data_IF_073298058800
#
_entry.id   IF_073298058800
#
_cell.length_a   1.000
_cell.length_b   1.000
_cell.length_c   1.000
_cell.angle_alpha   90.00
_cell.angle_beta   90.00
_cell.angle_gamma   90.00
#
_symmetry.space_group_name_H-M   'P 1'
#
loop_
_entity.id
_entity.type
_entity.pdbx_description
1 polymer ?
#
# COMPACT_ATOMS: atom_id res chain seq x y z
N UNK A 1 19.78 -42.90 -14.98
CA UNK A 1 19.62 -42.32 -16.41
C UNK A 1 19.78 -40.83 -15.98
N UNK A 2 20.86 -40.17 -16.30
CA UNK A 2 20.97 -38.54 -16.39
C UNK A 2 20.11 -37.78 -16.08
N UNK A 3 20.04 -36.83 -15.24
CA UNK A 3 21.06 -36.03 -14.66
C UNK A 3 21.48 -35.02 -16.26
N UNK A 4 21.43 -33.84 -15.72
CA UNK A 4 22.60 -33.02 -16.61
C UNK A 4 21.95 -32.51 -18.21
N UNK A 5 21.30 -31.56 -18.35
CA UNK A 5 21.64 -30.43 -19.56
C UNK A 5 21.01 -29.60 -19.36
N UNK A 6 21.42 -28.99 -18.29
CA UNK A 6 22.57 -28.14 -18.05
C UNK A 6 21.93 -26.70 -18.63
N UNK A 7 22.41 -25.50 -17.97
CA UNK A 7 21.41 -24.04 -18.30
C UNK A 7 22.21 -23.52 -18.89
N UNK A 8 21.93 -23.83 -20.48
CA UNK A 8 22.48 -23.28 -21.73
C UNK A 8 21.94 -21.93 -22.25
N UNK A 9 21.30 -21.24 -21.76
CA UNK A 9 21.50 -19.85 -22.87
C UNK A 9 21.21 -18.59 -21.12
N UNK A 10 22.45 -18.71 -20.12
CA UNK A 10 23.29 -17.38 -20.65
C UNK A 10 23.05 -16.61 -21.38
N UNK A 11 23.00 -15.33 -20.76
CA UNK A 11 23.64 -14.38 -20.40
C UNK A 11 23.36 -13.37 -21.75
N UNK A 12 22.25 -12.58 -21.66
CA UNK A 12 22.29 -11.20 -22.65
C UNK A 12 21.79 -9.79 -21.42
N UNK A 13 21.99 -10.08 -20.58
CA UNK A 13 22.51 -8.55 -19.83
C UNK A 13 23.52 -8.61 -19.99
N UNK A 14 23.88 -7.05 -20.56
CA UNK A 14 25.51 -6.37 -21.04
C UNK A 14 26.37 -5.61 -19.81
N UNK A 15 27.39 -6.44 -19.38
CA UNK A 15 27.70 -5.51 -18.48
C UNK A 15 28.75 -4.06 -19.03
N UNK A 16 27.47 -3.41 -18.48
CA UNK A 16 28.08 -1.68 -19.00
C UNK A 16 29.78 -1.37 -17.79
N UNK A 17 31.03 -1.45 -18.40
CA UNK A 17 32.14 -1.72 -17.99
C UNK A 17 31.98 0.53 -17.85
N UNK A 18 31.75 0.77 -16.54
CA UNK A 18 32.23 1.85 -16.15
C UNK A 18 33.81 2.08 -15.44
N UNK A 19 34.89 2.69 -16.34
CA UNK A 19 35.91 2.63 -15.72
C UNK A 19 36.26 4.45 -15.90
N UNK A 20 36.06 5.15 -14.50
CA UNK A 20 36.11 6.64 -14.77
C UNK A 20 37.29 6.62 -13.94
N UNK A 21 38.20 7.32 -14.23
CA UNK A 21 39.42 7.23 -13.29
C UNK A 21 39.45 8.30 -11.71
N UNK A 22 40.19 6.76 -11.38
CA UNK A 22 40.59 8.19 -9.93
C UNK A 22 41.21 9.75 -9.97
N UNK A 23 40.63 10.04 -9.12
CA UNK A 23 40.59 11.69 -9.36
C UNK A 23 40.76 11.74 -7.09
N UNK A 24 41.56 11.47 -6.40
CA UNK A 24 41.71 12.20 -5.15
C UNK A 24 41.60 13.08 -4.98
N UNK A 25 40.55 13.52 -4.33
CA UNK A 25 40.77 14.77 -3.73
C UNK A 25 39.63 15.11 -2.79
N UNK A 26 39.64 15.05 -1.55
CA UNK A 26 38.94 15.55 -0.14
C UNK A 26 37.45 15.65 -0.30
N UNK A 27 37.00 14.12 0.12
CA UNK A 27 36.13 14.05 0.86
C UNK A 27 35.81 13.55 2.14
N UNK A 28 35.93 14.45 3.19
CA UNK A 28 35.66 14.39 4.64
C UNK A 28 34.49 15.05 4.94
N UNK A 29 33.71 16.03 4.09
CA UNK A 29 32.56 16.83 4.63
C UNK A 29 31.49 16.72 3.39
N UNK A 30 31.47 15.71 2.55
CA UNK A 30 30.32 16.35 1.14
C UNK A 30 29.02 14.95 1.01
N UNK A 31 29.58 13.99 1.22
CA UNK A 31 28.69 12.68 2.20
C UNK A 31 28.02 13.11 3.54
N UNK A 32 28.43 13.73 4.09
CA UNK A 32 27.57 13.69 5.27
C UNK A 32 26.44 15.25 5.02
N UNK A 33 26.88 16.18 4.25
CA UNK A 33 25.63 17.17 3.55
C UNK A 33 24.64 16.54 2.68
N UNK A 34 25.20 15.52 1.83
CA UNK A 34 24.22 14.99 0.76
C UNK A 34 23.42 14.31 1.56
N UNK A 35 23.83 13.34 2.61
CA UNK A 35 23.06 13.06 3.92
C UNK A 35 21.65 13.91 4.50
N UNK A 36 22.63 15.25 4.72
CA UNK A 36 21.43 16.02 5.43
C UNK A 36 20.43 16.55 4.56
N UNK A 37 20.95 17.10 3.61
CA UNK A 37 19.52 17.62 2.27
C UNK A 37 18.85 16.43 1.73
N UNK A 38 19.34 14.88 1.73
CA UNK A 38 18.29 13.94 1.65
C UNK A 38 16.95 13.71 2.91
N UNK A 39 17.74 14.10 3.96
CA UNK A 39 16.55 13.85 5.37
C UNK A 39 16.29 15.38 5.43
N UNK A 40 16.54 16.03 4.96
CA UNK A 40 15.28 17.78 4.72
C UNK A 40 14.31 17.61 4.21
N UNK A 41 14.52 16.72 2.74
CA UNK A 41 13.71 16.68 1.60
C UNK A 41 12.38 15.41 1.95
N UNK A 42 12.88 14.32 2.69
CA UNK A 42 12.23 13.74 3.66
C UNK A 42 11.32 13.90 4.47
N UNK A 43 12.01 14.84 5.33
CA UNK A 43 11.10 15.60 6.31
C UNK A 43 10.12 16.09 5.76
N UNK A 44 10.22 17.22 4.90
CA UNK A 44 9.50 18.74 4.45
C UNK A 44 8.82 17.87 3.19
N UNK A 45 8.70 16.27 2.39
CA UNK A 45 8.14 15.83 1.63
C UNK A 45 7.01 14.97 3.04
N UNK A 46 7.42 14.98 4.18
CA UNK A 46 6.44 14.34 4.99
C UNK A 46 5.72 15.23 5.47
N UNK A 47 6.01 16.37 6.08
CA UNK A 47 5.13 17.55 6.13
C UNK A 47 4.31 17.70 5.02
N UNK A 48 4.50 17.89 3.77
CA UNK A 48 4.02 18.19 2.79
C UNK A 48 2.44 17.37 2.78
N UNK A 49 2.68 15.98 3.53
CA UNK A 49 2.08 14.96 3.24
C UNK A 49 0.48 15.10 4.25
N UNK A 50 1.21 15.84 5.32
CA UNK A 50 0.38 15.92 6.96
C UNK A 50 -0.88 16.38 6.36
N UNK A 51 -1.92 15.83 6.16
CA UNK A 51 -3.13 15.75 6.41
C UNK A 51 -3.42 16.18 7.70
N UNK A 52 -4.46 17.78 7.63
CA UNK A 52 -4.97 17.91 9.11
C UNK A 52 -5.51 17.23 9.73
N UNK A 53 -5.60 17.02 11.10
CA UNK A 53 -6.78 16.01 11.79
C UNK A 53 -7.91 15.81 11.80
N UNK A 54 -8.38 17.29 11.14
CA UNK A 54 -9.60 17.27 10.87
C UNK A 54 -10.04 16.46 9.51
N UNK A 55 -9.27 16.89 8.39
CA UNK A 55 -9.52 15.93 7.35
C UNK A 55 -9.26 14.61 8.01
N UNK A 56 -8.38 13.96 8.33
CA UNK A 56 -8.00 12.70 8.55
C UNK A 56 -9.53 11.83 9.79
N UNK A 57 -9.82 13.04 10.06
CA UNK A 57 -11.44 12.40 10.97
C UNK A 57 -12.31 12.26 10.37
N UNK A 58 -12.85 13.04 9.29
CA UNK A 58 -13.57 13.14 7.76
C UNK A 58 -13.67 12.26 7.14
N UNK A 59 -12.32 11.71 6.39
CA UNK A 59 -12.44 10.82 5.56
C UNK A 59 -12.66 9.23 6.24
N UNK A 60 -12.01 9.23 7.39
CA UNK A 60 -12.36 7.85 8.33
C UNK A 60 -13.80 7.41 8.43
N UNK A 61 -14.28 9.01 9.17
CA UNK A 61 -15.60 9.19 9.31
C UNK A 61 -16.80 8.72 7.93
N UNK A 62 -16.60 9.46 6.51
CA UNK A 62 -16.86 8.76 5.23
C UNK A 62 -16.95 7.55 5.12
N UNK A 63 -15.55 6.75 5.22
CA UNK A 63 -15.46 5.70 5.00
C UNK A 63 -16.05 4.75 5.86
N UNK A 64 -16.72 5.12 7.15
CA UNK A 64 -16.92 4.47 7.76
C UNK A 64 -18.54 4.58 7.86
N UNK A 65 -19.11 5.33 7.08
CA UNK A 65 -20.57 5.30 6.58
C UNK A 65 -20.72 4.84 5.32
N UNK A 66 -19.66 4.60 4.79
CA UNK A 66 -19.58 3.70 3.30
C UNK A 66 -19.77 2.02 3.88
N UNK A 67 -18.96 2.03 4.90
CA UNK A 67 -19.09 0.38 5.61
C UNK A 67 -20.47 0.17 6.23
N UNK A 68 -20.89 1.04 6.75
CA UNK A 68 -22.43 0.97 7.40
C UNK A 68 -23.33 0.45 6.71
N UNK A 69 -23.50 1.49 5.46
CA UNK A 69 -23.95 0.81 4.25
C UNK A 69 -24.25 -0.16 3.74
N UNK A 70 -23.15 -0.30 3.16
CA UNK A 70 -22.14 -1.81 2.90
C UNK A 70 -22.86 -3.13 3.62
N UNK A 71 -22.38 -2.97 4.92
CA UNK A 71 -22.76 -3.81 6.00
C UNK A 71 -24.63 -4.25 6.38
N UNK A 72 -24.85 -3.16 6.31
CA UNK A 72 -26.50 -2.95 5.71
C UNK A 72 -27.18 -3.72 4.69
N UNK A 73 -26.56 -3.60 4.08
CA UNK A 73 -26.93 -4.27 2.46
C UNK A 73 -26.61 -5.48 2.33
N UNK A 74 -25.44 -5.96 2.57
CA UNK A 74 -24.77 -6.93 2.79
C UNK A 74 -26.02 -8.34 3.47
N UNK A 75 -26.24 -7.24 4.94
CA UNK A 75 -27.16 -8.19 6.11
C UNK A 75 -28.47 -8.29 5.20
N UNK A 76 -28.96 -7.19 5.06
CA UNK A 76 -30.05 -7.42 4.17
C UNK A 76 -30.26 -8.50 3.31
N UNK A 77 -29.56 -8.68 1.94
CA UNK A 77 -29.19 -9.64 0.77
C UNK A 77 -29.01 -11.03 1.91
N UNK A 78 -28.26 -11.48 2.34
CA UNK A 78 -27.97 -12.19 3.67
C UNK A 78 -29.45 -12.68 4.05
N UNK A 79 -30.05 -11.91 4.75
CA UNK A 79 -31.83 -12.61 5.19
C UNK A 79 -32.50 -12.72 3.87
N UNK A 80 -32.42 -12.29 2.69
CA UNK A 80 -33.09 -11.86 2.29
C UNK A 80 -32.48 -13.75 1.04
N UNK A 81 -31.60 -14.04 1.29
CA UNK A 81 -30.92 -15.48 0.99
C UNK A 81 -31.44 -16.52 1.38
N UNK A 82 -31.50 -16.61 3.09
CA UNK A 82 -32.26 -17.36 3.97
C UNK A 82 -33.58 -17.26 4.05
N UNK A 83 -34.58 -16.40 3.17
CA UNK A 83 -35.70 -16.61 3.13
C UNK A 83 -36.33 -17.18 1.51
N UNK A 84 -35.90 -17.03 0.70
CA UNK A 84 -35.92 -16.45 -0.57
C UNK A 84 -34.81 -17.07 -1.32
N UNK A 85 -33.87 -17.61 -1.51
CA UNK A 85 -33.35 -18.12 -1.98
C UNK A 85 -31.60 -17.75 -2.80
N UNK A 86 -31.90 -18.49 -3.76
CA UNK A 86 -30.38 -17.90 -5.09
C UNK A 86 -30.31 -16.86 -5.19
N UNK A 87 -31.46 -16.41 -5.64
CA UNK A 87 -31.28 -15.12 -6.62
C UNK A 87 -30.53 -14.17 -6.04
N UNK A 88 -30.29 -13.76 -4.89
CA UNK A 88 -29.42 -13.05 -4.17
C UNK A 88 -28.26 -13.05 -3.38
N UNK A 89 -27.74 -14.72 -4.22
CA UNK A 89 -26.57 -14.68 -3.93
C UNK A 89 -25.15 -14.38 -4.14
N UNK A 90 -25.25 -13.69 -5.58
CA UNK A 90 -24.27 -13.20 -6.05
C UNK A 90 -24.14 -11.50 -5.59
N UNK A 91 -25.58 -10.42 -5.71
CA UNK A 91 -25.03 -9.90 -4.78
C UNK A 91 -24.74 -9.19 -3.44
N UNK A 92 -25.05 -10.39 -2.91
CA UNK A 92 -24.82 -10.99 -1.59
C UNK A 92 -23.23 -10.89 -1.25
N UNK A 93 -22.61 -12.09 -2.09
CA UNK A 93 -21.01 -12.43 -2.13
C UNK A 93 -19.96 -11.34 -2.55
N UNK A 94 -20.54 -10.22 -3.78
CA UNK A 94 -19.91 -9.47 -4.17
C UNK A 94 -19.80 -8.43 -2.79
N UNK A 95 -21.09 -7.99 -2.05
CA UNK A 95 -21.46 -6.93 -1.55
C UNK A 95 -20.16 -7.14 0.26
N UNK A 96 -20.44 -8.73 0.72
CA UNK A 96 -19.69 -9.37 1.55
C UNK A 96 -18.28 -8.96 1.17
N UNK A 97 -17.56 -9.22 0.19
CA UNK A 97 -16.27 -9.11 -0.15
C UNK A 97 -16.35 -7.95 -0.18
N UNK A 98 -16.74 -6.38 -0.78
CA UNK A 98 -16.34 -5.21 -0.27
C UNK A 98 -16.54 -4.81 1.17
N UNK A 99 -17.60 -5.43 2.15
CA UNK A 99 -17.51 -4.89 3.02
C UNK A 99 -16.26 -5.16 3.33
N UNK A 100 -15.84 -6.61 3.61
CA UNK A 100 -15.00 -6.89 4.01
C UNK A 100 -12.91 -6.09 4.18
N UNK A 101 -13.12 -5.73 2.42
CA UNK A 101 -12.12 -4.95 1.97
C UNK A 101 -11.85 -3.84 2.45
N UNK A 102 -12.95 -3.26 2.44
CA UNK A 102 -13.24 -1.81 2.90
C UNK A 102 -13.30 -1.51 4.27
N UNK A 103 -13.56 -2.55 5.28
CA UNK A 103 -13.30 -2.90 6.64
C UNK A 103 -12.09 -2.76 7.36
N UNK A 104 -11.44 -3.93 6.56
CA UNK A 104 -9.65 -3.63 6.62
C UNK A 104 -8.96 -2.72 6.13
N UNK A 105 -8.95 -1.41 5.30
CA UNK A 105 -8.79 -0.86 4.45
C UNK A 105 -8.88 0.37 5.82
N UNK A 106 -10.13 1.07 6.10
CA UNK A 106 -10.92 1.38 7.41
C UNK A 106 -10.03 1.46 8.50
N UNK A 107 -10.02 -0.07 8.95
CA UNK A 107 -9.00 0.18 10.23
C UNK A 107 -7.13 0.03 9.99
N UNK A 108 -6.74 -0.22 9.09
CA UNK A 108 -5.53 0.09 8.78
C UNK A 108 -5.10 1.41 8.63
N UNK A 109 -5.92 2.16 7.77
CA UNK A 109 -5.62 3.75 8.23
C UNK A 109 -6.04 4.34 9.44
N UNK A 110 -7.19 4.11 10.16
CA UNK A 110 -7.55 4.51 11.78
C UNK A 110 -5.69 3.62 12.25
N UNK A 111 -5.14 2.95 12.22
CA UNK A 111 -4.49 3.24 13.18
C UNK A 111 -3.03 3.60 12.78
N UNK A 112 -2.91 3.68 11.41
CA UNK A 112 -1.24 4.03 10.92
C UNK A 112 -1.83 5.84 11.23
N UNK A 113 -3.06 6.11 10.89
CA UNK A 113 -3.39 7.48 11.23
C UNK A 113 -3.25 8.53 12.57
N UNK A 114 -3.55 7.21 13.77
CA UNK A 114 -3.66 7.80 14.56
C UNK A 114 -2.80 7.16 15.96
N UNK A 115 -2.10 6.34 15.92
CA UNK A 115 -1.41 5.41 16.39
C UNK A 115 0.10 5.29 15.70
N UNK A 116 0.54 5.84 15.33
CA UNK A 116 2.13 6.22 14.62
C UNK A 116 3.09 5.90 16.04
N UNK A 117 3.30 5.15 16.06
CA UNK A 117 4.26 4.33 17.10
C UNK A 117 5.91 4.26 16.50
#
# INVERSE_FOLDING_TARGET
MSACVLPLLLMALPVSAVMAADASSDQHGDGAIVMEVFNEQALAKAEAYELSDERKHQILFVMGVALLVLLGLTAYFGIALGIGGKDVFVPHMVSAGLTITLSLAHAVTAVVWFFPF
#
